data_IF_538608891312
#
_entry.id   IF_538608891312
#
_cell.length_a   1.000
_cell.length_b   1.000
_cell.length_c   1.000
_cell.angle_alpha   90.00
_cell.angle_beta   90.00
_cell.angle_gamma   90.00
#
_symmetry.space_group_name_H-M   'P 1'
#
loop_
_entity.id
_entity.type
_entity.pdbx_description
1 polymer ?
#
# COMPACT_ATOMS: atom_id res chain seq x y z
N UNK A 1 2.88 -27.21 -4.35
CA UNK A 1 2.11 -26.35 -4.65
C UNK A 1 2.05 -24.90 -3.75
N UNK A 2 2.62 -23.85 -4.03
CA UNK A 2 3.34 -22.65 -3.56
C UNK A 2 1.63 -22.09 -2.96
N UNK A 3 1.08 -22.30 -1.90
CA UNK A 3 0.17 -21.61 -1.24
C UNK A 3 0.30 -20.51 -0.38
N UNK A 4 1.37 -19.72 -1.09
CA UNK A 4 1.93 -18.97 -0.07
C UNK A 4 0.87 -17.18 -0.27
N UNK A 5 0.72 -17.55 -1.60
CA UNK A 5 0.19 -15.67 -1.57
C UNK A 5 -0.68 -15.50 -0.41
N UNK A 6 -1.84 -16.05 0.14
CA UNK A 6 -2.42 -16.01 1.16
C UNK A 6 -1.68 -15.71 2.76
N UNK A 7 -0.54 -16.52 2.81
CA UNK A 7 0.64 -16.61 4.18
C UNK A 7 1.35 -15.20 3.42
N UNK A 8 1.77 -14.84 2.60
CA UNK A 8 1.67 -13.25 2.53
C UNK A 8 0.98 -12.03 2.59
N UNK A 9 0.26 -12.17 2.07
CA UNK A 9 -0.87 -11.56 2.22
C UNK A 9 -0.95 -11.43 3.76
N UNK A 10 -1.24 -12.36 4.55
CA UNK A 10 -1.61 -11.98 5.91
C UNK A 10 -0.91 -11.73 6.73
N UNK A 11 0.50 -11.77 6.23
CA UNK A 11 1.70 -11.39 6.42
C UNK A 11 1.54 -9.52 7.12
N UNK A 12 1.28 -9.09 6.18
CA UNK A 12 0.91 -7.38 6.34
C UNK A 12 0.60 -7.20 7.22
N UNK A 13 -0.64 -7.78 8.29
CA UNK A 13 -1.02 -7.32 9.76
C UNK A 13 -0.05 -7.45 10.52
N UNK A 14 1.60 -7.85 10.43
CA UNK A 14 2.44 -7.71 11.06
C UNK A 14 3.72 -6.66 10.73
N UNK A 15 3.19 -5.88 10.03
CA UNK A 15 4.12 -4.65 9.29
C UNK A 15 3.78 -3.60 10.12
N UNK A 16 4.41 -3.07 10.88
CA UNK A 16 3.99 -1.63 11.37
C UNK A 16 4.89 -0.45 10.74
N UNK A 17 3.38 0.17 10.09
CA UNK A 17 3.99 1.75 9.70
C UNK A 17 4.98 2.83 10.38
N UNK A 18 5.25 3.63 10.29
CA UNK A 18 5.96 4.91 10.98
C UNK A 18 6.74 4.28 12.05
N UNK A 19 8.08 3.69 11.42
CA UNK A 19 9.10 2.38 12.62
C UNK A 19 9.74 3.83 13.21
N UNK A 20 10.34 4.52 12.18
CA UNK A 20 10.66 6.29 13.42
C UNK A 20 10.26 7.13 13.97
N UNK A 21 8.95 6.82 13.90
CA UNK A 21 8.08 8.01 15.06
C UNK A 21 7.45 7.26 16.20
N UNK A 22 7.14 7.49 17.39
CA UNK A 22 6.67 7.71 18.17
C UNK A 22 4.95 7.68 18.08
N UNK A 23 4.34 6.60 17.83
CA UNK A 23 2.72 6.33 17.09
C UNK A 23 1.85 6.50 18.91
N UNK A 24 1.16 7.43 18.56
CA UNK A 24 -0.34 7.03 19.56
C UNK A 24 -1.18 6.07 19.63
N UNK A 25 -1.19 5.77 17.87
CA UNK A 25 -2.03 4.31 17.86
C UNK A 25 -1.49 3.89 17.05
N UNK A 26 -1.18 2.31 16.94
CA UNK A 26 -0.18 1.65 15.62
C UNK A 26 -0.79 1.64 14.39
N UNK A 27 -0.36 1.73 13.55
CA UNK A 27 -1.15 1.69 12.12
C UNK A 27 0.02 0.19 11.07
N UNK A 28 -0.58 -0.38 11.22
CA UNK A 28 -0.23 -1.58 9.79
C UNK A 28 -0.13 -1.42 8.65
N UNK A 29 0.69 -2.16 7.73
CA UNK A 29 0.62 -2.06 6.01
C UNK A 29 -0.81 -2.60 5.84
N UNK A 30 -1.99 -3.57 6.25
CA UNK A 30 -2.92 -4.06 6.32
C UNK A 30 -3.96 -2.99 6.62
N UNK A 31 -4.23 -2.56 7.50
CA UNK A 31 -4.81 -1.27 7.93
C UNK A 31 -4.66 -0.19 7.01
N UNK A 32 -3.90 0.04 6.68
CA UNK A 32 -3.15 1.32 5.70
C UNK A 32 -3.50 1.07 4.40
N UNK A 33 -3.38 0.00 3.74
CA UNK A 33 -4.07 -0.47 2.28
C UNK A 33 -5.63 -0.38 2.15
N UNK A 34 -6.14 -1.02 3.37
CA UNK A 34 -7.59 -0.91 3.65
C UNK A 34 -8.42 0.44 3.28
N UNK A 35 -7.63 1.22 4.32
CA UNK A 35 -7.86 3.07 4.43
C UNK A 35 -7.85 3.49 2.76
N UNK A 36 -6.47 3.54 2.37
CA UNK A 36 -7.01 3.71 0.80
C UNK A 36 -6.88 3.23 -0.24
N UNK A 37 -7.57 1.88 0.20
CA UNK A 37 -9.02 1.72 -0.95
C UNK A 37 -9.80 1.86 -0.74
N UNK A 38 -10.67 2.18 0.72
CA UNK A 38 -11.62 3.21 0.67
C UNK A 38 -11.93 4.61 -0.01
N UNK A 39 -10.83 5.34 0.86
CA UNK A 39 -10.44 6.55 -0.28
C UNK A 39 -10.48 6.88 -1.64
N UNK A 40 -9.14 5.79 -2.23
CA UNK A 40 -9.38 6.07 -3.49
C UNK A 40 -10.81 5.31 -4.40
N UNK A 41 -11.45 4.27 -3.75
CA UNK A 41 -12.49 4.20 -4.38
C UNK A 41 -13.42 5.44 -4.53
N UNK A 42 -13.73 6.26 -3.10
CA UNK A 42 -14.39 7.49 -3.00
C UNK A 42 -14.34 8.27 -4.04
N UNK A 43 -12.91 8.34 -4.43
CA UNK A 43 -12.58 9.54 -4.90
C UNK A 43 -12.74 9.31 -6.59
N UNK A 44 -12.64 8.17 -6.87
CA UNK A 44 -13.39 7.52 -7.86
C UNK A 44 -14.39 7.31 -8.57
N UNK A 45 -15.28 7.16 -7.31
CA UNK A 45 -16.90 7.79 -7.52
C UNK A 45 -17.23 9.18 -7.27
N UNK A 46 -16.64 10.05 -7.01
CA UNK A 46 -16.83 11.63 -7.08
C UNK A 46 -16.36 11.92 -8.32
N UNK A 47 -15.18 11.74 -9.11
CA UNK A 47 -15.07 12.06 -10.63
C UNK A 47 -15.58 11.21 -11.51
N UNK A 48 -16.76 10.47 -11.87
CA UNK A 48 -17.33 9.88 -11.99
C UNK A 48 -18.95 10.69 -11.89
N UNK A 49 -18.87 10.65 -10.82
CA UNK A 49 -20.42 10.93 -10.54
C UNK A 49 -20.31 12.99 -10.73
N UNK A 50 -19.32 13.80 -10.03
CA UNK A 50 -19.25 14.89 -10.12
C UNK A 50 -18.40 15.67 -11.53
N UNK A 51 -17.48 15.42 -11.70
CA UNK A 51 -16.60 15.72 -12.43
C UNK A 51 -16.46 15.58 -13.70
N UNK A 52 -17.66 14.29 -14.38
CA UNK A 52 -17.86 13.84 -15.99
C UNK A 52 -16.27 13.09 -16.04
N UNK A 53 -15.97 12.43 -15.26
CA UNK A 53 -14.87 11.32 -15.19
C UNK A 53 -15.54 9.51 -15.56
N UNK A 54 -14.40 9.00 -16.41
CA UNK A 54 -15.13 7.94 -16.70
C UNK A 54 -13.56 6.86 -16.40
N UNK A 55 -13.05 6.89 -14.91
CA UNK A 55 -12.63 5.87 -14.34
C UNK A 55 -13.25 4.73 -13.86
N UNK A 56 -12.24 3.32 -14.18
CA UNK A 56 -12.82 2.20 -13.42
C UNK A 56 -12.80 2.06 -12.05
N UNK A 57 -13.73 2.08 -11.13
CA UNK A 57 -13.66 2.18 -9.99
C UNK A 57 -13.40 0.49 -9.44
N UNK A 58 -13.93 -0.36 -9.79
CA UNK A 58 -13.03 -1.71 -9.48
C UNK A 58 -11.70 -1.82 -9.73
N UNK A 59 -10.97 -1.34 -10.78
CA UNK A 59 -9.69 -1.42 -10.89
C UNK A 59 -8.89 -0.53 -10.33
N UNK A 60 -9.23 0.97 -9.63
CA UNK A 60 -8.87 1.33 -8.66
C UNK A 60 -9.11 0.84 -7.51
N UNK A 61 -9.80 0.19 -6.83
CA UNK A 61 -10.29 -0.22 -5.61
C UNK A 61 -9.13 -1.50 -5.84
N UNK A 62 -8.96 -1.90 -6.94
CA UNK A 62 -7.76 -3.61 -6.42
C UNK A 62 -6.61 -3.01 -6.54
N UNK A 63 -6.16 -1.96 -7.61
CA UNK A 63 -4.65 -1.29 -7.13
C UNK A 63 -4.25 -0.58 -6.11
N UNK A 64 -5.62 -0.01 -4.96
CA UNK A 64 -5.21 0.30 -3.97
C UNK A 64 -5.01 -0.80 -2.92
N UNK A 65 -5.89 -1.53 -3.07
CA UNK A 65 -6.02 -2.67 -1.73
C UNK A 65 -4.80 -4.00 -2.30
N UNK A 66 -3.92 -3.72 -3.27
CA UNK A 66 -2.88 -4.44 -3.14
C UNK A 66 -1.90 -3.89 -3.55
N UNK A 67 -1.42 -2.15 -3.58
CA UNK A 67 -0.32 -1.16 -3.57
C UNK A 67 0.81 -1.60 -2.88
N UNK A 68 0.38 -2.18 -1.62
CA UNK A 68 1.57 -1.89 -0.48
C UNK A 68 1.96 -3.74 -0.73
N UNK A 69 1.58 -4.93 -1.23
CA UNK A 69 1.52 -6.08 -0.93
C UNK A 69 2.93 -6.59 -1.39
N UNK A 70 4.19 -5.90 -2.04
CA UNK A 70 5.36 -6.11 -2.36
C UNK A 70 6.41 -5.84 -0.55
N UNK A 71 5.78 -4.87 0.03
CA UNK A 71 5.95 -4.48 1.22
C UNK A 71 6.33 -5.85 2.31
N UNK A 72 5.52 -6.86 2.47
CA UNK A 72 5.43 -8.07 2.41
C UNK A 72 7.29 -8.73 2.81
N UNK A 73 7.98 -8.96 1.12
CA UNK A 73 9.04 -8.61 1.55
C UNK A 73 10.15 -7.71 1.66
N UNK A 74 10.14 -6.83 1.98
CA UNK A 74 10.90 -5.53 1.99
C UNK A 74 11.10 -4.78 3.40
N UNK A 75 9.69 -5.16 3.94
CA UNK A 75 9.03 -4.35 5.28
C UNK A 75 8.50 -3.10 4.75
N UNK A 76 8.04 -2.54 5.91
CA UNK A 76 7.43 -0.94 5.24
C UNK A 76 8.80 -0.20 5.63
N UNK A 77 9.34 0.67 4.99
CA UNK A 77 10.88 1.38 4.70
C UNK A 77 10.53 2.48 5.12
N UNK A 78 10.96 3.74 6.10
CA UNK A 78 10.90 5.15 6.36
C UNK A 78 10.96 5.55 5.48
N UNK A 79 10.44 6.46 4.47
CA UNK A 79 10.70 7.49 3.41
C UNK A 79 11.77 8.48 3.33
N UNK A 80 12.50 8.57 4.58
CA UNK A 80 14.11 9.15 4.41
C UNK A 80 15.10 7.99 3.92
N UNK A 81 14.86 6.66 3.96
CA UNK A 81 15.30 5.61 3.64
C UNK A 81 14.85 5.27 1.99
N UNK A 82 13.82 5.00 1.80
CA UNK A 82 13.21 5.01 0.22
C UNK A 82 14.04 5.77 -0.33
N UNK A 83 14.29 6.83 -0.09
CA UNK A 83 14.88 8.30 -1.20
C UNK A 83 16.23 8.94 -0.59
N UNK A 84 16.75 8.35 0.35
CA UNK A 84 18.18 8.30 0.46
C UNK A 84 19.05 8.51 -0.44
N UNK A 85 19.25 7.47 -1.48
CA UNK A 85 20.00 7.24 -2.72
C UNK A 85 19.16 6.23 -3.86
N UNK A 86 19.60 7.15 -5.34
CA UNK A 86 18.96 6.13 -6.11
C UNK A 86 19.07 4.79 -6.49
N UNK A 87 19.96 4.32 -6.18
CA UNK A 87 20.41 3.22 -6.16
C UNK A 87 19.64 1.80 -5.38
N UNK A 88 19.70 2.60 -4.07
CA UNK A 88 18.92 1.95 -2.89
C UNK A 88 17.35 1.76 -3.81
N UNK A 89 17.36 3.01 -4.29
CA UNK A 89 15.46 3.21 -4.91
C UNK A 89 15.11 2.23 -6.02
N UNK A 90 16.40 2.02 -6.77
CA UNK A 90 16.32 1.29 -8.00
C UNK A 90 16.50 -0.26 -7.50
N UNK A 91 17.12 -0.65 -6.65
CA UNK A 91 17.35 -2.18 -6.22
C UNK A 91 16.16 -2.95 -5.47
N UNK A 92 15.09 -1.95 -5.04
CA UNK A 92 13.84 -2.63 -4.32
C UNK A 92 12.90 -2.17 -5.28
N UNK A 93 12.53 -1.83 -6.64
CA UNK A 93 11.95 -1.74 -7.53
C UNK A 93 12.29 -2.99 -8.13
N UNK A 94 13.62 -3.33 -8.46
CA UNK A 94 13.93 -4.48 -9.54
C UNK A 94 13.61 -6.18 -8.34
N UNK A 95 13.09 -6.25 -7.35
CA UNK A 95 12.86 -7.02 -6.70
C UNK A 95 11.37 -7.52 -6.64
#
# INVERSE_FOLDING_TARGET
MDYDFYSYLFRMKYIKRWALMRSLVEENIMEHSWEVSVVAHSIAMIKNTLFGGNVDEYKTLCLAIYHETSEVLTGDLPTPIKYFNKEINSAYKDL
#
